data_IF_324724960407
#
_entry.id   IF_324724960407
#
_cell.length_a   1.000
_cell.length_b   1.000
_cell.length_c   1.000
_cell.angle_alpha   90.00
_cell.angle_beta   90.00
_cell.angle_gamma   90.00
#
_symmetry.space_group_name_H-M   'P 1'
#
loop_
_entity.id
_entity.type
_entity.pdbx_description
1 polymer ?
#
# COMPACT_ATOMS: atom_id res chain seq x y z
N UNK A 1 27.32 -17.06 16.40
CA UNK A 1 26.44 -15.62 16.69
C UNK A 1 25.56 -15.96 15.73
N UNK A 2 24.34 -16.37 15.97
CA UNK A 2 23.05 -16.61 15.63
C UNK A 2 22.52 -15.37 14.94
N UNK A 3 22.16 -15.58 13.82
CA UNK A 3 21.60 -14.08 13.04
C UNK A 3 20.36 -14.49 13.69
N UNK A 4 19.72 -13.87 13.72
CA UNK A 4 18.03 -13.74 14.46
C UNK A 4 17.52 -14.30 12.89
N UNK A 5 16.88 -15.19 12.77
CA UNK A 5 15.36 -15.68 11.89
C UNK A 5 14.67 -14.32 11.64
N UNK A 6 14.82 -13.96 10.02
CA UNK A 6 12.98 -13.18 9.94
C UNK A 6 12.04 -13.43 10.68
N UNK A 7 11.40 -12.42 11.02
CA UNK A 7 9.94 -13.13 12.02
C UNK A 7 9.27 -13.18 10.89
N UNK A 8 8.82 -14.56 10.31
CA UNK A 8 7.91 -14.80 9.28
C UNK A 8 6.52 -15.15 10.02
N UNK A 9 5.48 -14.31 9.63
CA UNK A 9 4.02 -14.86 9.26
C UNK A 9 3.14 -13.45 9.93
N UNK A 10 2.72 -12.69 9.15
CA UNK A 10 1.63 -11.85 8.59
C UNK A 10 1.40 -10.79 10.48
N UNK A 11 2.32 -9.52 10.03
CA UNK A 11 1.40 -7.90 10.03
C UNK A 11 0.71 -7.71 9.49
N UNK A 12 0.20 -8.17 8.21
CA UNK A 12 -0.54 -7.57 7.56
C UNK A 12 -1.48 -8.37 6.87
N UNK A 13 -2.95 -8.55 7.13
CA UNK A 13 -3.95 -9.19 6.81
C UNK A 13 -4.00 -9.94 5.43
N UNK A 14 -4.61 -10.69 4.86
CA UNK A 14 -4.16 -12.19 4.11
C UNK A 14 -4.00 -11.48 2.65
N UNK A 15 -4.97 -10.36 2.42
CA UNK A 15 -5.57 -9.39 1.26
C UNK A 15 -4.01 -7.91 1.23
N UNK A 16 -3.40 -8.04 1.73
CA UNK A 16 -2.24 -7.06 2.25
C UNK A 16 -1.05 -7.55 1.85
N UNK A 17 -0.05 -7.03 1.46
CA UNK A 17 1.64 -7.04 1.09
C UNK A 17 2.08 -6.22 1.68
N UNK A 18 2.98 -6.74 3.04
CA UNK A 18 3.71 -6.15 3.82
C UNK A 18 5.38 -5.47 3.50
N UNK A 19 5.18 -4.53 3.40
CA UNK A 19 6.29 -3.63 3.12
C UNK A 19 6.81 -2.91 4.27
N UNK A 20 8.13 -3.02 4.82
CA UNK A 20 8.75 -2.33 5.80
C UNK A 20 7.74 -2.32 6.84
N UNK A 21 7.60 -1.18 7.44
CA UNK A 21 6.40 -1.46 8.52
C UNK A 21 4.57 -0.86 8.19
N UNK A 22 4.68 -1.16 6.75
CA UNK A 22 3.06 -0.85 6.35
C UNK A 22 2.92 -1.72 5.71
N UNK A 23 1.69 -2.03 5.39
CA UNK A 23 0.43 -2.57 4.56
C UNK A 23 -0.08 -2.07 3.57
N UNK A 24 0.23 -2.35 2.42
CA UNK A 24 -0.70 -2.02 1.02
C UNK A 24 -1.78 -2.76 0.64
N UNK A 25 -2.32 -2.76 -0.13
CA UNK A 25 -3.27 -3.14 -1.06
C UNK A 25 -3.67 -2.74 -1.99
N UNK A 26 -3.25 -3.18 -3.49
CA UNK A 26 -3.77 -2.70 -4.89
C UNK A 26 -5.23 -2.90 -4.88
N UNK A 27 -6.22 -1.81 -5.22
CA UNK A 27 -7.19 -2.22 -5.82
C UNK A 27 -7.34 -2.30 -7.15
N UNK A 28 -8.13 -2.85 -7.83
CA UNK A 28 -8.11 -2.78 -9.42
C UNK A 28 -9.47 -2.37 -9.52
N UNK A 29 -10.48 -2.29 -8.72
CA UNK A 29 -11.55 -1.36 -8.96
C UNK A 29 -11.92 -0.04 -9.41
N UNK A 30 -12.09 0.43 -11.01
CA UNK A 30 -12.02 2.09 -10.64
C UNK A 30 -13.02 3.08 -10.11
N UNK A 31 -12.50 3.94 -9.32
CA UNK A 31 -13.08 4.47 -8.62
C UNK A 31 -12.75 6.18 -8.63
N UNK A 32 -13.64 7.04 -8.49
CA UNK A 32 -13.28 8.43 -7.86
C UNK A 32 -12.56 8.48 -6.78
N UNK A 33 -11.50 10.17 -6.73
CA UNK A 33 -10.36 9.75 -5.53
C UNK A 33 -11.46 9.79 -4.35
N UNK A 34 -12.59 10.23 -4.13
CA UNK A 34 -13.48 10.78 -2.67
C UNK A 34 -14.00 9.14 -2.43
N UNK A 35 -14.71 8.26 -3.12
CA UNK A 35 -14.81 6.91 -3.13
C UNK A 35 -13.50 5.33 -2.65
N UNK A 36 -12.86 6.27 -3.36
CA UNK A 36 -11.93 5.41 -3.00
C UNK A 36 -11.07 5.56 -1.97
N UNK A 37 -10.70 6.36 -1.20
CA UNK A 37 -10.53 7.31 0.09
C UNK A 37 -12.04 6.34 0.85
N UNK A 38 -12.65 7.02 0.83
CA UNK A 38 -13.88 6.41 1.46
C UNK A 38 -13.99 4.61 1.61
N UNK A 39 -13.58 3.89 0.37
CA UNK A 39 -13.60 2.52 0.52
C UNK A 39 -12.13 2.03 1.18
N UNK A 40 -11.11 2.86 1.70
CA UNK A 40 -10.11 2.34 2.16
C UNK A 40 -10.04 3.06 3.87
N UNK A 41 -10.95 3.36 3.86
CA UNK A 41 -11.30 4.20 5.47
C UNK A 41 -12.65 3.17 5.70
N UNK A 42 -13.42 2.34 5.16
CA UNK A 42 -14.05 1.23 6.08
C UNK A 42 -13.57 0.11 6.06
N UNK A 43 -12.59 0.06 5.22
CA UNK A 43 -11.38 -1.18 5.71
C UNK A 43 -10.37 -0.92 6.50
N UNK A 44 -10.66 0.21 7.15
CA UNK A 44 -9.79 0.87 8.19
C UNK A 44 -8.37 1.03 7.90
N UNK A 45 -8.34 1.18 6.81
CA UNK A 45 -6.79 1.72 6.23
C UNK A 45 -6.71 3.10 5.59
N UNK A 46 -5.78 3.29 4.55
CA UNK A 46 -6.05 5.12 3.81
C UNK A 46 -5.59 4.72 2.63
N UNK A 47 -5.63 5.94 1.36
CA UNK A 47 -4.76 5.63 0.24
C UNK A 47 -3.29 5.42 0.71
N UNK A 48 -2.27 5.27 0.01
CA UNK A 48 -0.80 5.02 -0.07
C UNK A 48 -0.68 6.47 0.38
N UNK A 49 0.20 6.61 1.28
CA UNK A 49 1.34 7.33 1.73
C UNK A 49 2.36 7.59 0.86
N UNK A 50 2.95 8.53 -0.03
CA UNK A 50 4.98 8.14 0.18
C UNK A 50 5.55 9.12 1.19
N UNK A 51 6.25 8.23 2.07
CA UNK A 51 6.76 8.98 3.28
C UNK A 51 8.53 9.05 2.96
N UNK A 52 9.40 7.75 2.01
CA UNK A 52 10.11 7.48 2.14
C UNK A 52 11.01 7.20 0.38
N UNK A 53 11.82 7.43 0.10
CA UNK A 53 12.37 6.96 -1.40
C UNK A 53 12.08 5.56 -1.47
N UNK A 54 11.95 4.49 0.10
CA UNK A 54 11.32 3.12 -0.89
C UNK A 54 10.47 3.01 -0.55
N UNK A 55 9.41 3.62 -0.15
CA UNK A 55 7.92 3.39 -0.76
C UNK A 55 7.73 3.59 -1.70
N UNK A 56 8.13 5.18 -2.50
CA UNK A 56 8.31 5.13 -3.73
C UNK A 56 8.70 4.56 -4.77
N UNK A 57 9.71 3.60 -4.39
CA UNK A 57 10.16 2.44 -5.14
C UNK A 57 9.40 1.17 -5.22
N UNK A 58 9.02 1.02 -4.02
CA UNK A 58 7.96 -0.24 -3.86
C UNK A 58 6.58 0.53 -4.87
N UNK A 59 6.18 1.18 -4.13
CA UNK A 59 4.99 2.04 -5.11
C UNK A 59 5.16 1.59 -6.90
N UNK A 60 6.01 2.00 -6.85
CA UNK A 60 6.26 1.90 -8.14
C UNK A 60 6.57 0.80 -9.05
N UNK A 61 7.05 -0.37 -8.17
CA UNK A 61 7.55 -1.66 -8.38
C UNK A 61 5.68 -2.18 -8.34
N UNK A 62 4.87 -2.31 -7.72
CA UNK A 62 3.61 -3.09 -7.67
C UNK A 62 3.27 -2.21 -9.13
N UNK A 63 2.92 -0.51 -9.31
CA UNK A 63 2.25 -0.38 -10.19
C UNK A 63 2.91 -0.49 -11.43
N UNK A 64 3.88 -0.51 -11.87
CA UNK A 64 4.43 -1.31 -12.80
C UNK A 64 3.98 -2.45 -13.74
N UNK A 65 3.23 -3.34 -13.08
CA UNK A 65 2.32 -4.55 -13.10
C UNK A 65 1.04 -4.13 -13.23
N UNK A 66 0.53 -2.86 -12.75
CA UNK A 66 -0.81 -2.39 -13.00
C UNK A 66 -0.90 -1.54 -14.22
N UNK A 67 -1.78 -1.92 -15.06
CA UNK A 67 -1.58 -1.42 -16.43
C UNK A 67 -2.61 0.19 -16.67
N UNK A 68 -2.94 0.30 -15.17
CA UNK A 68 -4.06 1.72 -15.07
C UNK A 68 -3.25 2.56 -14.29
N UNK A 69 -3.92 3.88 -14.25
CA UNK A 69 -3.57 4.87 -13.20
C UNK A 69 -3.78 4.45 -11.52
N UNK A 70 -3.51 4.47 -10.83
CA UNK A 70 -3.71 4.22 -9.40
C UNK A 70 -3.69 5.56 -8.05
N UNK A 71 -4.69 5.43 -7.61
CA UNK A 71 -5.27 6.74 -6.56
C UNK A 71 -4.39 6.59 -5.45
N UNK A 72 -3.72 7.66 -4.97
CA UNK A 72 -2.28 7.72 -3.88
C UNK A 72 -2.92 8.87 -3.39
N UNK A 73 -2.74 9.23 -1.51
CA UNK A 73 -2.90 9.48 -0.93
C UNK A 73 -2.17 11.08 -0.97
N UNK A 74 -1.71 11.57 -1.95
CA UNK A 74 -1.36 13.11 -2.20
C UNK A 74 -2.55 14.08 -2.40
N UNK A 75 -2.73 14.79 -0.65
CA UNK A 75 -3.78 15.80 -0.70
C UNK A 75 -2.78 16.81 -0.12
N UNK A 76 -2.84 17.78 -1.46
CA UNK A 76 -2.23 19.27 -1.27
C UNK A 76 -3.07 20.01 -0.09
N UNK A 77 -2.30 20.45 0.58
CA UNK A 77 -2.92 21.23 1.93
C UNK A 77 -2.81 22.82 1.09
#
# INVERSE_FOLDING_TARGET
SDLPAPPASSLCRSDYISWYKNCYKLVSEPKPWEEALAACKKEGANLASVDMSYDQAFISAVLQQNKEDTWIGLRRT
#
